data_IF_348718473395
#
_entry.id   IF_348718473395
#
_cell.length_a   1.000
_cell.length_b   1.000
_cell.length_c   1.000
_cell.angle_alpha   90.00
_cell.angle_beta   90.00
_cell.angle_gamma   90.00
#
_symmetry.space_group_name_H-M   'P 1'
#
loop_
_entity.id
_entity.type
_entity.pdbx_description
1 polymer ?
#
# COMPACT_ATOMS: atom_id res chain seq x y z
N UNK A 1 5.97 -79.85 5.97
CA UNK A 1 4.87 -78.97 6.32
C UNK A 1 5.40 -77.81 7.18
N UNK A 2 5.55 -78.24 8.62
CA UNK A 2 6.03 -77.60 9.80
C UNK A 2 6.80 -76.50 9.26
N UNK A 3 7.56 -76.69 8.60
CA UNK A 3 9.18 -75.60 8.53
C UNK A 3 8.25 -74.80 7.93
N UNK A 4 7.59 -74.86 6.45
CA UNK A 4 7.05 -74.23 6.03
C UNK A 4 6.21 -72.59 6.31
N UNK A 5 5.43 -73.17 6.95
CA UNK A 5 4.43 -72.54 8.52
C UNK A 5 5.28 -71.47 9.07
N UNK A 6 6.02 -72.24 9.59
CA UNK A 6 7.58 -71.53 10.32
C UNK A 6 8.09 -70.56 9.73
N UNK A 7 8.47 -70.89 8.36
CA UNK A 7 8.92 -69.75 7.65
C UNK A 7 8.01 -68.75 6.96
N UNK A 8 7.21 -68.88 6.78
CA UNK A 8 5.97 -67.77 6.21
C UNK A 8 5.92 -66.97 7.68
N UNK A 9 5.65 -67.36 8.65
CA UNK A 9 5.25 -66.26 9.60
C UNK A 9 6.53 -65.54 9.94
N UNK A 10 7.51 -65.99 10.11
CA UNK A 10 9.00 -65.47 10.25
C UNK A 10 8.86 -64.15 8.98
N UNK A 11 8.76 -64.49 7.63
CA UNK A 11 8.43 -63.23 6.68
C UNK A 11 6.98 -62.08 6.89
N UNK A 12 5.95 -62.77 7.56
CA UNK A 12 4.98 -62.08 7.89
C UNK A 12 5.61 -61.15 8.81
N UNK A 13 6.74 -61.65 10.31
CA UNK A 13 7.15 -60.98 10.77
C UNK A 13 8.41 -60.05 10.56
N UNK A 14 8.76 -60.05 9.28
CA UNK A 14 9.42 -59.17 8.85
C UNK A 14 9.18 -58.11 8.37
N UNK A 15 7.78 -58.31 7.23
CA UNK A 15 7.81 -57.45 6.81
C UNK A 15 6.34 -56.59 7.76
N UNK A 16 5.62 -56.96 8.78
CA UNK A 16 5.07 -56.09 9.81
C UNK A 16 6.09 -55.43 10.31
N UNK A 17 7.68 -55.47 10.58
CA UNK A 17 8.47 -54.58 10.80
C UNK A 17 8.94 -53.90 10.16
N UNK A 18 9.32 -53.62 8.91
CA UNK A 18 9.72 -52.93 7.96
C UNK A 18 8.27 -52.02 7.40
N UNK A 19 7.12 -52.56 7.68
CA UNK A 19 6.19 -51.49 7.75
C UNK A 19 5.76 -50.41 8.49
N UNK A 20 6.43 -50.76 10.15
CA UNK A 20 6.55 -49.85 11.16
C UNK A 20 7.56 -49.11 11.70
N UNK A 21 8.18 -48.73 10.28
CA UNK A 21 9.25 -47.78 10.37
C UNK A 21 8.56 -46.37 9.76
N UNK A 22 8.55 -45.55 10.42
CA UNK A 22 8.45 -44.37 10.11
C UNK A 22 8.81 -43.81 8.52
N UNK A 23 8.29 -43.50 7.50
CA UNK A 23 8.39 -43.20 6.60
C UNK A 23 8.82 -41.54 6.50
N UNK A 24 10.45 -41.67 5.83
CA UNK A 24 11.25 -40.11 6.00
C UNK A 24 10.89 -39.77 4.22
N UNK A 25 9.88 -39.78 4.39
CA UNK A 25 9.35 -39.00 3.50
C UNK A 25 9.03 -37.30 4.06
N UNK A 26 10.45 -37.04 3.49
CA UNK A 26 10.64 -35.18 4.36
C UNK A 26 9.41 -34.60 3.77
N UNK A 27 9.02 -33.61 4.97
CA UNK A 27 8.20 -32.81 4.98
C UNK A 27 8.52 -31.70 3.66
N UNK A 28 8.10 -31.31 2.86
CA UNK A 28 8.90 -30.74 1.62
C UNK A 28 8.38 -29.27 1.94
N UNK A 29 9.12 -28.39 2.74
CA UNK A 29 9.22 -27.50 3.36
C UNK A 29 8.86 -26.43 1.95
N UNK A 30 7.80 -25.87 2.00
CA UNK A 30 6.51 -25.05 1.25
C UNK A 30 7.43 -23.76 1.78
N UNK A 31 8.05 -23.06 1.13
CA UNK A 31 8.39 -22.46 1.34
C UNK A 31 7.13 -21.00 1.27
N UNK A 32 6.45 -20.79 2.03
CA UNK A 32 5.07 -19.88 1.99
C UNK A 32 5.09 -18.83 1.90
N UNK A 33 6.07 -17.74 1.42
CA UNK A 33 6.55 -16.44 1.39
C UNK A 33 7.35 -16.36 0.43
N UNK A 34 7.14 -16.25 -1.11
CA UNK A 34 7.78 -15.79 -2.29
C UNK A 34 7.93 -14.43 -1.76
N UNK A 35 9.43 -13.54 -1.81
CA UNK A 35 9.55 -13.08 -2.53
C UNK A 35 9.04 -11.26 -2.88
N UNK A 36 8.06 -12.16 -4.16
CA UNK A 36 7.09 -11.13 -4.45
C UNK A 36 6.06 -10.59 -3.76
N UNK A 37 5.95 -11.36 -2.32
CA UNK A 37 4.50 -11.14 -1.96
C UNK A 37 4.86 -10.21 -0.56
N UNK A 38 6.54 -9.87 -0.33
CA UNK A 38 6.64 -8.78 0.76
C UNK A 38 7.42 -7.77 0.37
N UNK A 39 7.95 -7.80 -1.17
CA UNK A 39 8.39 -6.68 -2.18
C UNK A 39 7.34 -5.51 -2.84
N UNK A 40 7.11 -4.39 -1.93
CA UNK A 40 6.48 -3.59 -3.12
C UNK A 40 7.52 -3.11 -4.11
N UNK A 41 6.59 -2.84 -5.23
CA UNK A 41 7.40 -2.05 -6.09
C UNK A 41 7.86 -0.18 -5.93
N UNK A 42 8.72 0.29 -5.00
CA UNK A 42 9.40 1.73 -5.55
C UNK A 42 9.16 2.56 -6.12
N UNK A 43 7.77 3.02 -6.25
CA UNK A 43 7.32 4.10 -7.08
C UNK A 43 5.25 4.09 -7.69
N UNK A 44 4.89 2.92 -7.27
CA UNK A 44 3.62 2.78 -7.17
C UNK A 44 2.98 3.54 -6.05
N UNK A 45 3.44 4.52 -5.72
CA UNK A 45 2.64 5.46 -5.06
C UNK A 45 1.51 6.23 -5.09
N UNK A 46 0.32 6.35 -4.95
CA UNK A 46 -0.38 7.29 -5.19
C UNK A 46 -0.37 8.58 -5.05
N UNK A 47 0.10 9.35 -5.39
CA UNK A 47 0.00 10.93 -5.04
C UNK A 47 -1.16 11.82 -5.52
N UNK A 48 -1.86 11.98 -4.33
CA UNK A 48 -2.84 12.57 -4.16
C UNK A 48 -2.50 14.35 -4.64
N UNK A 49 -2.27 14.51 -5.86
CA UNK A 49 -2.56 16.12 -6.48
C UNK A 49 -3.62 16.96 -5.91
N UNK A 50 -3.63 17.74 -4.80
CA UNK A 50 -4.49 18.65 -4.70
C UNK A 50 -4.14 19.89 -5.31
N UNK A 51 -5.20 20.79 -6.28
CA UNK A 51 -3.90 22.01 -6.53
C UNK A 51 -5.81 23.41 -6.54
N UNK A 52 -5.42 24.62 -6.93
CA UNK A 52 -6.24 25.64 -6.65
C UNK A 52 -6.55 26.31 -8.05
N UNK A 53 -7.85 26.14 -8.83
CA UNK A 53 -7.74 26.86 -9.88
C UNK A 53 -7.68 28.18 -10.03
N UNK A 54 -6.76 29.30 -10.66
CA UNK A 54 -6.63 30.82 -9.97
C UNK A 54 -7.26 31.38 -11.53
N UNK A 55 -8.76 31.68 -11.72
CA UNK A 55 -9.21 32.94 -12.86
C UNK A 55 -8.64 34.06 -12.31
N UNK A 56 -7.85 34.57 -13.73
CA UNK A 56 -7.77 35.72 -13.99
C UNK A 56 -8.48 36.55 -14.22
N UNK A 57 -9.18 37.67 -14.01
CA UNK A 57 -10.35 38.56 -14.83
C UNK A 57 -9.41 40.04 -15.18
N UNK A 58 -10.23 40.44 -16.35
CA UNK A 58 -9.98 41.87 -16.92
C UNK A 58 -9.52 43.01 -15.67
N UNK A 59 -8.86 44.12 -16.40
CA UNK A 59 -8.23 44.82 -15.30
C UNK A 59 -9.93 45.60 -14.30
N UNK A 60 -9.74 45.35 -13.02
CA UNK A 60 -10.97 45.68 -12.14
C UNK A 60 -12.18 44.81 -11.89
N UNK A 61 -12.15 43.57 -12.80
CA UNK A 61 -13.60 42.27 -12.88
C UNK A 61 -13.32 41.42 -12.17
N UNK A 62 -12.23 41.30 -11.12
CA UNK A 62 -12.35 40.45 -10.62
C UNK A 62 -12.89 40.23 -9.15
N UNK A 63 -13.18 39.63 -8.42
CA UNK A 63 -13.22 39.70 -6.79
C UNK A 63 -12.44 40.60 -6.19
N UNK A 64 -12.62 41.75 -6.16
CA UNK A 64 -12.15 42.81 -5.53
C UNK A 64 -11.69 42.64 -3.48
N UNK A 65 -10.89 43.28 -2.96
CA UNK A 65 -10.70 43.33 -1.46
C UNK A 65 -11.67 43.16 -0.71
N UNK A 66 -12.88 43.06 -1.13
CA UNK A 66 -14.65 43.45 -0.73
C UNK A 66 -15.06 41.72 -0.69
N UNK A 67 -14.29 40.69 -1.26
CA UNK A 67 -14.62 39.13 -1.44
C UNK A 67 -13.82 38.47 -0.27
N UNK A 68 -13.82 39.40 1.30
CA UNK A 68 -13.30 38.49 2.65
C UNK A 68 -13.21 36.92 2.70
N UNK A 69 -14.51 36.49 1.92
CA UNK A 69 -14.26 35.04 2.15
C UNK A 69 -13.37 34.01 0.90
N UNK A 70 -13.51 34.49 -0.09
CA UNK A 70 -12.74 33.99 -1.30
C UNK A 70 -10.92 33.74 -1.22
N UNK A 71 -10.62 35.34 -0.14
CA UNK A 71 -9.47 35.82 -0.24
C UNK A 71 -8.70 34.87 1.20
N UNK A 72 -9.47 34.58 1.74
CA UNK A 72 -9.42 33.82 3.21
C UNK A 72 -9.63 32.43 3.01
N UNK A 73 -9.87 31.63 2.57
CA UNK A 73 -10.20 30.38 1.64
C UNK A 73 -8.98 30.00 1.17
N UNK A 74 -8.69 31.06 0.37
CA UNK A 74 -7.52 30.87 -1.01
C UNK A 74 -6.02 30.91 -0.10
N UNK A 75 -6.16 32.28 0.60
CA UNK A 75 -4.80 32.43 1.96
C UNK A 75 -4.39 30.84 2.95
N UNK A 76 -5.81 30.37 2.93
CA UNK A 76 -5.71 28.87 4.08
C UNK A 76 -5.13 27.70 3.31
N UNK A 77 -5.53 27.88 1.94
CA UNK A 77 -5.27 26.92 0.93
C UNK A 77 -3.06 27.39 0.67
N UNK A 78 -2.99 28.34 0.45
CA UNK A 78 -1.71 28.34 0.09
C UNK A 78 -1.23 28.15 1.37
N UNK A 79 -1.25 28.73 3.06
CA UNK A 79 -0.63 28.24 3.46
C UNK A 79 -0.60 26.54 4.21
N UNK A 80 -1.55 25.68 3.43
CA UNK A 80 -1.66 24.02 3.50
C UNK A 80 -0.43 23.46 2.16
N UNK A 81 -0.21 24.79 1.23
CA UNK A 81 0.74 24.31 1.02
C UNK A 81 2.28 24.82 0.67
N UNK A 82 2.46 25.16 1.78
CA UNK A 82 3.64 25.37 2.49
C UNK A 82 4.36 27.07 1.82
N UNK A 83 3.50 27.49 1.62
CA UNK A 83 3.42 29.18 1.01
C UNK A 83 2.57 30.07 1.77
N UNK A 84 3.06 29.90 2.72
CA UNK A 84 2.54 31.26 3.53
C UNK A 84 2.46 32.85 3.44
N UNK A 85 1.32 32.88 2.58
CA UNK A 85 1.24 34.81 2.26
C UNK A 85 0.54 35.17 3.72
N UNK A 86 1.78 36.71 4.15
CA UNK A 86 1.43 37.15 5.25
C UNK A 86 -0.12 37.69 5.32
N UNK A 87 -0.54 36.94 6.03
CA UNK A 87 -1.91 37.92 6.75
C UNK A 87 -2.77 38.09 5.57
N UNK A 88 -3.03 37.43 4.72
CA UNK A 88 -3.52 37.21 3.17
C UNK A 88 -3.69 39.11 2.75
N UNK A 89 -2.90 40.01 3.04
CA UNK A 89 -2.27 41.64 2.43
C UNK A 89 -1.69 41.38 1.27
N UNK A 90 -0.91 40.46 0.62
CA UNK A 90 -0.77 40.16 -0.58
C UNK A 90 -1.93 39.68 -1.55
N UNK A 91 -2.62 39.12 -0.90
CA UNK A 91 -4.33 38.44 -1.67
C UNK A 91 -5.32 39.31 -2.10
N UNK A 92 -5.28 40.54 -0.40
CA UNK A 92 -6.15 41.48 -0.83
C UNK A 92 -6.34 42.66 -1.62
N UNK A 93 -4.96 42.91 -1.56
CA UNK A 93 -4.59 43.58 -2.80
C UNK A 93 -4.82 43.65 -4.34
N UNK A 94 -5.11 42.35 -4.51
CA UNK A 94 -5.64 41.92 -6.04
C UNK A 94 -6.94 42.48 -6.55
N UNK A 95 -7.01 42.73 -7.82
CA UNK A 95 -8.63 43.58 -8.15
C UNK A 95 -8.64 42.67 -9.60
N UNK A 96 -8.26 41.60 -9.89
CA UNK A 96 -8.17 40.66 -11.12
C UNK A 96 -8.19 39.17 -10.90
N UNK A 97 -8.21 38.90 -9.52
CA UNK A 97 -8.77 37.34 -9.18
C UNK A 97 -9.72 36.68 -8.75
N UNK A 98 -10.59 35.92 -9.00
CA UNK A 98 -11.81 35.52 -8.45
C UNK A 98 -11.67 33.89 -8.60
#
# INVERSE_FOLDING_TARGET
MRKTIANLLTLLAVWAVMAALPDIAGDRAVAGTSIESICHVKGLEENTLVGVGLVVGLNGTGDSAAFTPTIQAFAAQLQRMGQPVAGGAGVAATRNVA
#
